data_IF_124525778441
#
_entry.id   IF_124525778441
#
_cell.length_a   1.000
_cell.length_b   1.000
_cell.length_c   1.000
_cell.angle_alpha   90.00
_cell.angle_beta   90.00
_cell.angle_gamma   90.00
#
_symmetry.space_group_name_H-M   'P 1'
#
loop_
_entity.id
_entity.type
_entity.pdbx_description
1 polymer ?
#
# COMPACT_ATOMS: atom_id res chain seq x y z
N UNK A 1 6.73 1.98 -23.30
CA UNK A 1 7.37 0.82 -22.61
C UNK A 1 6.38 0.10 -21.34
N UNK A 2 6.00 -0.86 -21.05
CA UNK A 2 5.06 -1.62 -19.98
C UNK A 2 6.26 -1.67 -18.93
N UNK A 3 6.25 -1.43 -18.00
CA UNK A 3 7.17 -1.31 -16.77
C UNK A 3 6.52 -2.42 -15.65
N UNK A 4 7.16 -2.82 -14.70
CA UNK A 4 6.97 -3.82 -13.27
C UNK A 4 6.83 -2.74 -12.04
N UNK A 5 5.94 -2.25 -11.52
CA UNK A 5 6.59 -1.27 -10.33
C UNK A 5 5.84 -1.87 -9.05
N UNK A 6 6.75 -1.44 -8.04
CA UNK A 6 6.51 -2.57 -6.47
C UNK A 6 6.69 -1.20 -5.72
N UNK A 7 5.61 -0.47 -5.22
CA UNK A 7 5.42 0.46 -4.00
C UNK A 7 5.37 -0.08 -2.88
N UNK A 8 5.88 0.47 -1.84
CA UNK A 8 6.08 -0.11 -0.53
C UNK A 8 5.68 0.76 0.35
N UNK A 9 4.44 0.43 1.51
CA UNK A 9 3.93 1.84 1.83
C UNK A 9 3.66 0.59 3.32
N UNK A 10 3.77 1.21 4.56
CA UNK A 10 3.77 1.05 5.87
C UNK A 10 2.13 1.50 6.10
N UNK A 11 1.41 2.22 5.39
CA UNK A 11 0.28 2.49 5.53
C UNK A 11 -0.75 2.54 3.88
N UNK A 12 -1.59 1.83 3.70
CA UNK A 12 -2.28 1.87 2.53
C UNK A 12 -3.31 0.64 3.09
N UNK A 13 -4.80 0.89 2.49
CA UNK A 13 -5.17 2.35 1.41
C UNK A 13 -5.04 3.92 2.32
N UNK A 14 -5.41 4.75 1.45
CA UNK A 14 -5.13 5.93 2.04
C UNK A 14 -6.17 6.92 3.13
N UNK A 15 -5.89 6.68 4.28
CA UNK A 15 -7.53 7.14 5.09
C UNK A 15 -7.17 9.44 5.53
N UNK A 16 -5.66 9.53 5.59
CA UNK A 16 -5.33 11.09 6.09
C UNK A 16 -4.59 11.65 5.46
N UNK A 17 -3.23 10.76 5.34
CA UNK A 17 -1.98 10.81 5.09
C UNK A 17 -1.59 11.54 3.84
N UNK A 18 -0.52 12.25 3.87
CA UNK A 18 -0.25 12.62 2.17
C UNK A 18 0.76 11.64 1.35
N UNK A 19 1.21 10.87 2.28
CA UNK A 19 2.51 9.43 1.82
C UNK A 19 1.54 8.86 1.34
N UNK A 20 0.53 8.12 2.07
CA UNK A 20 -0.17 7.09 1.59
C UNK A 20 -1.53 7.22 0.37
N UNK A 21 -1.79 8.86 0.18
CA UNK A 21 -2.86 9.24 -0.87
C UNK A 21 -1.44 9.45 -2.19
N UNK A 22 -0.10 9.62 -1.77
CA UNK A 22 0.37 9.92 -3.18
C UNK A 22 0.68 8.53 -3.60
N UNK A 23 0.92 7.38 -2.85
CA UNK A 23 1.16 6.21 -2.93
C UNK A 23 0.04 5.77 -3.36
N UNK A 24 -1.48 6.42 -3.57
CA UNK A 24 -2.68 5.66 -4.22
C UNK A 24 -2.66 6.44 -5.41
N UNK A 25 -2.32 7.45 -5.79
CA UNK A 25 -2.90 8.11 -7.26
C UNK A 25 -1.49 8.18 -8.10
N UNK A 26 -0.44 7.80 -7.52
CA UNK A 26 0.84 7.07 -8.81
C UNK A 26 0.09 5.37 -9.00
N UNK A 27 -0.05 4.71 -7.86
CA UNK A 27 0.01 3.11 -8.37
C UNK A 27 -1.44 3.12 -9.29
N UNK A 28 -2.90 4.02 -9.15
CA UNK A 28 -3.81 4.23 -9.74
C UNK A 28 -3.52 4.49 -11.40
N UNK A 29 -2.29 5.95 -10.83
CA UNK A 29 -2.55 6.36 -12.83
C UNK A 29 -1.50 5.41 -13.46
N UNK A 30 -0.23 4.83 -12.72
CA UNK A 30 0.61 4.08 -13.65
C UNK A 30 0.07 2.87 -14.49
N UNK A 31 -1.04 1.99 -13.09
CA UNK A 31 -1.72 1.01 -13.51
C UNK A 31 -2.51 1.79 -14.80
N UNK A 32 -3.11 2.33 -14.73
CA UNK A 32 -4.23 3.17 -15.87
C UNK A 32 -3.25 3.04 -17.35
N UNK A 33 -1.91 3.62 -16.98
CA UNK A 33 -1.46 3.96 -18.54
C UNK A 33 -0.90 2.48 -18.90
N UNK A 34 -1.09 1.76 -18.10
CA UNK A 34 -1.11 -0.29 -18.12
C UNK A 34 0.41 -0.53 -17.86
N UNK A 35 0.99 -0.18 -16.98
CA UNK A 35 2.04 -0.96 -16.40
C UNK A 35 1.63 -2.20 -15.35
N UNK A 36 2.39 -2.70 -14.67
CA UNK A 36 1.99 -4.24 -13.82
C UNK A 36 2.21 -3.08 -12.13
N UNK A 37 1.79 -2.75 -11.68
CA UNK A 37 1.56 -2.12 -10.64
C UNK A 37 1.08 -2.78 -9.67
N UNK A 38 2.00 -3.50 -8.34
CA UNK A 38 1.66 -3.97 -7.19
C UNK A 38 2.02 -2.78 -6.12
N UNK A 39 0.78 -2.62 -4.54
CA UNK A 39 1.34 -2.17 -3.43
C UNK A 39 1.17 -3.28 -2.47
N UNK A 40 2.51 -3.50 -1.76
CA UNK A 40 2.69 -4.00 -0.61
C UNK A 40 2.82 -3.27 0.73
N UNK A 41 1.48 -3.80 1.17
CA UNK A 41 1.51 -2.63 2.74
C UNK A 41 1.61 -3.62 3.76
N UNK A 42 2.32 -3.46 4.76
CA UNK A 42 2.00 -3.61 5.91
C UNK A 42 0.95 -2.89 7.28
N UNK A 43 0.31 -2.97 8.05
CA UNK A 43 -0.58 -2.03 9.12
C UNK A 43 0.13 -2.91 10.68
N UNK A 44 1.06 -1.68 11.28
CA UNK A 44 0.77 -2.13 12.62
C UNK A 44 -0.44 -2.86 13.50
N UNK A 45 -0.49 -3.88 14.46
CA UNK A 45 -1.86 -4.37 14.99
C UNK A 45 -2.86 -3.65 15.13
N UNK A 46 -2.37 -2.33 15.36
CA UNK A 46 -3.55 -1.37 15.91
C UNK A 46 -4.68 -1.10 14.97
N UNK A 47 -3.98 -0.77 13.67
CA UNK A 47 -5.03 -0.32 12.68
C UNK A 47 -5.98 -1.34 12.37
N UNK A 48 -7.29 -1.10 12.58
CA UNK A 48 -8.01 -1.90 11.83
C UNK A 48 -7.76 -1.92 10.50
N UNK A 49 -8.45 -3.10 10.01
CA UNK A 49 -7.85 -3.07 8.22
C UNK A 49 -9.08 -2.46 7.85
N UNK A 50 -8.73 -1.17 6.74
CA UNK A 50 -9.94 -0.71 5.70
C UNK A 50 -10.03 -1.44 5.19
N UNK A 51 -11.59 -2.31 5.12
CA UNK A 51 -12.39 -2.61 3.97
C UNK A 51 -12.27 -2.16 2.72
N UNK A 52 -11.45 -2.68 1.45
CA UNK A 52 -11.21 -1.83 0.23
C UNK A 52 -13.09 -2.12 -0.36
N UNK A 53 -13.21 -0.87 -0.40
CA UNK A 53 -14.77 -0.24 -1.02
C UNK A 53 -14.46 -1.32 -2.68
N UNK A 54 -15.08 -2.11 -2.57
CA UNK A 54 -15.02 -3.00 -3.92
C UNK A 54 -14.11 -2.93 -5.38
N UNK A 55 -12.82 -3.24 -5.40
CA UNK A 55 -12.36 -3.63 -6.61
C UNK A 55 -12.52 -3.13 -7.87
N UNK A 56 -12.18 -1.65 -7.89
CA UNK A 56 -12.16 -1.20 -9.60
C UNK A 56 -10.87 -0.53 -9.74
N UNK A 57 -9.76 -0.88 -9.08
CA UNK A 57 -8.25 -0.54 -9.43
C UNK A 57 -7.73 -1.50 -10.10
N UNK A 58 -6.59 -1.12 -11.02
CA UNK A 58 -6.10 -2.27 -12.02
C UNK A 58 -4.92 -2.49 -11.40
N UNK A 59 -4.23 -1.80 -10.09
CA UNK A 59 -3.12 -2.16 -9.51
C UNK A 59 -3.74 -3.62 -8.50
N UNK A 60 -2.73 -4.13 -8.12
CA UNK A 60 -2.79 -5.44 -7.24
C UNK A 60 -2.00 -4.79 -5.99
N UNK A 61 -3.42 -4.73 -4.40
CA UNK A 61 -2.59 -4.58 -3.33
C UNK A 61 -2.47 -5.74 -2.67
N UNK A 62 -1.17 -5.69 -1.91
CA UNK A 62 -0.73 -6.90 -1.30
C UNK A 62 -0.56 -6.95 0.57
N UNK A 63 -1.10 -7.52 1.30
CA UNK A 63 -0.76 -6.92 2.82
C UNK A 63 0.05 -7.76 3.34
N UNK A 64 0.69 -7.73 3.89
CA UNK A 64 2.40 -8.55 4.61
C UNK A 64 1.93 -7.73 5.75
N UNK A 65 2.01 -9.10 6.72
CA UNK A 65 1.58 -8.37 8.63
C UNK A 65 3.18 -8.29 8.61
N UNK A 66 3.28 -7.06 9.38
CA UNK A 66 4.58 -6.92 9.91
C UNK A 66 4.44 -7.13 11.18
N UNK A 67 4.52 -8.05 11.97
CA UNK A 67 4.85 -7.88 13.41
C UNK A 67 5.44 -6.87 13.88
N UNK A 68 5.25 -6.20 15.37
CA UNK A 68 6.73 -5.57 15.82
C UNK A 68 7.41 -6.32 16.30
N UNK A 69 8.61 -6.18 15.88
CA UNK A 69 10.09 -6.57 15.70
C UNK A 69 10.96 -5.98 16.57
N UNK A 70 9.88 -6.10 18.38
CA UNK A 70 10.47 -5.73 19.48
C UNK A 70 12.61 -5.63 19.66
N UNK A 71 13.17 -6.78 19.33
CA UNK A 71 14.49 -7.01 18.71
C UNK A 71 14.93 -5.77 18.27
N UNK A 72 14.81 -5.03 17.01
CA UNK A 72 14.82 -3.90 16.36
C UNK A 72 14.89 -2.46 17.23
N UNK A 73 14.35 -2.13 18.24
CA UNK A 73 13.89 -1.14 19.31
C UNK A 73 12.89 -0.38 18.43
N UNK A 74 12.39 -0.85 17.62
CA UNK A 74 11.06 -0.12 17.09
C UNK A 74 10.14 0.08 18.25
N UNK A 75 10.28 1.15 19.30
CA UNK A 75 9.11 1.47 19.86
C UNK A 75 8.80 2.59 19.74
N UNK A 76 7.45 2.52 19.68
CA UNK A 76 6.59 4.17 19.29
C UNK A 76 5.61 4.27 20.36
#
# INVERSE_FOLDING_TARGET
MKTRICYLSSKFPPFVGGGETITYLMAKHLSELGHKVIVITGVFDDFKPYRPQARKEKFIMKYIPVSRNIALGMEI
#
